data_IF_866383129064
#
_entry.id   IF_866383129064
#
_cell.length_a   1.000
_cell.length_b   1.000
_cell.length_c   1.000
_cell.angle_alpha   90.00
_cell.angle_beta   90.00
_cell.angle_gamma   90.00
#
_symmetry.space_group_name_H-M   'P 1'
#
loop_
_entity.id
_entity.type
_entity.pdbx_description
1 polymer ?
#
# COMPACT_ATOMS: atom_id res chain seq x y z
N UNK A 1 -45.87 46.03 13.66
CA UNK A 1 -44.82 45.24 12.66
C UNK A 1 -44.18 44.51 13.37
N UNK A 2 -44.09 43.00 12.98
CA UNK A 2 -43.75 41.82 14.03
C UNK A 2 -42.63 41.36 14.02
N UNK A 3 -42.22 41.07 15.23
CA UNK A 3 -41.49 39.87 15.54
C UNK A 3 -39.91 39.58 15.01
N UNK A 4 -39.05 38.85 16.44
CA UNK A 4 -37.73 38.89 16.23
C UNK A 4 -37.15 37.76 15.40
N UNK A 5 -35.63 37.62 15.70
CA UNK A 5 -34.59 36.40 15.12
C UNK A 5 -33.40 35.80 15.67
N UNK A 6 -33.59 34.51 16.18
CA UNK A 6 -32.75 33.99 16.80
C UNK A 6 -31.23 33.79 16.73
N UNK A 7 -30.49 33.99 18.02
CA UNK A 7 -28.85 33.39 17.63
C UNK A 7 -29.11 32.22 17.35
N UNK A 8 -28.81 31.62 16.00
CA UNK A 8 -28.59 30.27 15.50
C UNK A 8 -27.21 29.82 15.76
N UNK A 9 -27.17 28.76 16.55
CA UNK A 9 -26.41 27.80 17.15
C UNK A 9 -25.21 27.07 15.90
N UNK A 10 -24.21 27.71 15.73
CA UNK A 10 -23.29 26.99 14.70
C UNK A 10 -22.00 26.78 14.98
N UNK A 11 -21.52 26.95 16.03
CA UNK A 11 -19.81 27.00 16.62
C UNK A 11 -20.12 25.79 17.58
N UNK A 12 -21.12 24.70 18.08
CA UNK A 12 -21.15 23.18 18.39
C UNK A 12 -20.81 22.36 17.43
N UNK A 13 -21.17 22.40 16.47
CA UNK A 13 -20.97 21.07 15.28
C UNK A 13 -19.52 21.26 14.58
N UNK A 14 -18.67 22.25 14.70
CA UNK A 14 -17.30 22.18 14.42
C UNK A 14 -16.10 22.09 15.01
N UNK A 15 -16.46 22.36 16.81
CA UNK A 15 -15.87 21.35 17.62
C UNK A 15 -16.08 20.11 17.89
N UNK A 16 -17.29 19.28 17.49
CA UNK A 16 -17.41 18.29 17.53
C UNK A 16 -16.46 17.13 16.45
N UNK A 17 -16.34 18.30 15.80
CA UNK A 17 -15.39 17.29 14.04
C UNK A 17 -13.85 17.32 14.64
N UNK A 18 -13.18 18.30 15.03
CA UNK A 18 -12.21 18.57 15.73
C UNK A 18 -11.69 17.52 17.21
N UNK A 19 -13.20 17.39 17.90
CA UNK A 19 -12.54 17.10 19.23
C UNK A 19 -12.71 15.11 18.78
N UNK A 20 -13.83 15.37 17.52
CA UNK A 20 -13.96 13.61 17.41
C UNK A 20 -12.48 13.13 16.36
N UNK A 21 -12.00 14.17 15.58
CA UNK A 21 -10.94 13.49 14.97
C UNK A 21 -9.42 13.42 16.13
N UNK A 22 -9.12 14.15 17.51
CA UNK A 22 -8.51 14.16 18.46
C UNK A 22 -8.93 13.37 19.55
N UNK A 23 -10.11 12.53 19.93
CA UNK A 23 -10.27 11.75 20.83
C UNK A 23 -10.21 10.55 19.79
N UNK A 24 -10.32 10.61 18.51
CA UNK A 24 -10.70 9.20 17.79
C UNK A 24 -8.65 8.89 18.21
N UNK A 25 -8.03 9.81 18.06
CA UNK A 25 -6.78 9.77 17.80
C UNK A 25 -6.05 9.67 18.89
N UNK A 26 -6.27 10.28 20.22
CA UNK A 26 -5.99 9.99 21.45
C UNK A 26 -6.38 9.02 22.41
N UNK A 27 -7.50 8.51 21.85
CA UNK A 27 -8.37 7.53 22.46
C UNK A 27 -7.44 6.53 21.74
N UNK A 28 -6.48 5.86 20.89
CA UNK A 28 -5.71 4.95 20.38
C UNK A 28 -4.22 4.80 20.72
N UNK A 29 -3.98 5.60 21.10
CA UNK A 29 -2.42 6.21 21.43
C UNK A 29 -2.65 4.97 22.90
N UNK A 30 -3.20 4.62 23.39
CA UNK A 30 -3.22 3.67 24.64
C UNK A 30 -3.88 2.83 25.44
N UNK A 31 -5.07 1.66 23.85
CA UNK A 31 -5.04 0.89 24.36
C UNK A 31 -4.21 -0.91 23.55
N UNK A 32 -4.35 -1.50 24.33
CA UNK A 32 -4.14 -2.67 24.38
C UNK A 32 -4.86 -3.18 23.05
N UNK A 33 -3.98 -3.69 21.79
CA UNK A 33 -4.22 -4.79 20.94
C UNK A 33 -4.97 -5.73 21.61
N UNK A 34 -6.28 -6.35 21.49
CA UNK A 34 -7.03 -7.30 22.12
C UNK A 34 -6.42 -8.89 21.13
N UNK A 35 -5.25 -9.08 21.58
CA UNK A 35 -4.95 -10.77 21.32
C UNK A 35 -6.09 -11.70 21.50
N UNK A 36 -6.24 -12.38 20.48
CA UNK A 36 -7.81 -13.63 20.76
C UNK A 36 -9.46 -13.25 20.79
N UNK A 37 -10.30 -13.05 19.57
CA UNK A 37 -11.85 -12.89 20.26
C UNK A 37 -11.73 -14.61 20.09
N UNK A 38 -12.60 -15.12 21.41
CA UNK A 38 -12.89 -16.37 21.76
C UNK A 38 -14.25 -16.71 20.49
N UNK A 39 -14.56 -17.89 19.55
CA UNK A 39 -15.08 -18.28 18.92
C UNK A 39 -16.36 -18.79 20.00
N UNK A 40 -17.52 -18.22 19.59
CA UNK A 40 -18.97 -18.60 19.77
C UNK A 40 -19.78 -19.34 18.31
N UNK A 41 -20.03 -20.35 18.37
CA UNK A 41 -20.90 -21.00 17.27
C UNK A 41 -22.35 -20.68 17.29
N UNK A 42 -22.84 -20.25 15.94
CA UNK A 42 -24.11 -20.45 15.72
C UNK A 42 -24.87 -21.25 15.63
N UNK A 43 -26.31 -21.79 14.94
CA UNK A 43 -26.83 -22.66 15.54
C UNK A 43 -26.87 -23.30 13.94
N UNK A 44 -27.05 -24.84 14.51
CA UNK A 44 -26.49 -25.58 13.35
C UNK A 44 -27.53 -25.94 12.66
N UNK A 45 -27.96 -25.45 10.84
CA UNK A 45 -28.86 -26.07 10.06
C UNK A 45 -28.22 -27.06 9.46
N UNK A 46 -28.71 -27.74 9.21
CA UNK A 46 -28.69 -29.12 8.61
C UNK A 46 -28.27 -29.52 7.00
N UNK A 47 -27.07 -30.21 7.37
CA UNK A 47 -26.72 -29.94 5.84
C UNK A 47 -27.05 -31.56 5.07
N UNK A 48 -27.37 -31.25 4.42
CA UNK A 48 -27.58 -32.30 3.01
C UNK A 48 -26.72 -32.94 2.61
N UNK A 49 -26.31 -34.50 2.58
CA UNK A 49 -24.90 -35.11 1.78
C UNK A 49 -24.45 -34.51 0.66
N UNK A 50 -23.10 -34.41 0.39
CA UNK A 50 -22.27 -34.02 -0.53
C UNK A 50 -22.07 -35.09 -1.16
N UNK A 51 -22.65 -35.08 -2.44
CA UNK A 51 -22.37 -36.11 -3.53
C UNK A 51 -20.86 -35.99 -3.90
N UNK A 52 -20.28 -36.84 -3.28
CA UNK A 52 -18.75 -37.28 -4.05
C UNK A 52 -18.47 -37.19 -5.54
N UNK A 53 -18.33 -36.00 -6.26
CA UNK A 53 -17.85 -36.07 -7.64
C UNK A 53 -16.13 -36.32 -8.06
N UNK A 54 -16.08 -37.04 -8.71
CA UNK A 54 -14.42 -37.83 -8.43
C UNK A 54 -13.87 -36.68 -9.55
N UNK A 55 -12.67 -36.33 -8.49
CA UNK A 55 -12.11 -35.36 -8.65
C UNK A 55 -11.02 -35.16 -10.33
N UNK A 56 -11.80 -34.76 -11.30
CA UNK A 56 -11.12 -34.62 -12.53
C UNK A 56 -9.65 -34.08 -12.51
N UNK A 57 -9.14 -35.18 -12.66
CA UNK A 57 -7.78 -35.19 -12.76
C UNK A 57 -7.44 -34.38 -14.42
N UNK A 58 -7.43 -33.41 -14.06
CA UNK A 58 -6.85 -32.49 -16.24
C UNK A 58 -5.49 -33.52 -16.19
N UNK A 59 -5.64 -34.32 -17.15
CA UNK A 59 -4.14 -35.00 -17.66
C UNK A 59 -4.65 -33.89 -18.87
N UNK A 60 -4.02 -33.15 -18.76
CA UNK A 60 -3.23 -31.73 -19.53
C UNK A 60 -2.54 -33.20 -20.82
N UNK A 61 -2.82 -32.91 -21.81
CA UNK A 61 -2.39 -33.63 -23.34
C UNK A 61 -1.30 -33.10 -23.37
N UNK A 62 0.01 -33.36 -23.77
CA UNK A 62 1.26 -32.50 -24.01
C UNK A 62 1.79 -32.10 -24.97
N UNK A 63 0.39 -30.72 -24.75
CA UNK A 63 0.67 -29.48 -25.60
C UNK A 63 1.84 -28.81 -25.54
N UNK A 64 2.68 -28.83 -26.65
CA UNK A 64 4.15 -27.70 -26.40
C UNK A 64 3.82 -26.64 -25.51
N UNK A 65 4.57 -26.78 -24.45
CA UNK A 65 4.81 -25.84 -23.86
C UNK A 65 5.62 -24.09 -24.34
N UNK A 66 5.33 -23.43 -24.53
CA UNK A 66 5.58 -21.74 -25.21
C UNK A 66 7.03 -21.78 -25.13
N UNK A 67 7.59 -21.41 -25.89
CA UNK A 67 8.91 -21.29 -26.12
C UNK A 67 9.36 -20.40 -24.83
N UNK A 68 8.59 -19.08 -24.60
CA UNK A 68 8.97 -18.07 -23.77
C UNK A 68 8.19 -18.33 -22.28
N UNK A 69 7.64 -19.59 -21.71
CA UNK A 69 7.24 -19.81 -20.64
C UNK A 69 8.70 -19.80 -19.56
N UNK A 70 8.40 -18.81 -18.77
CA UNK A 70 9.14 -17.94 -17.69
C UNK A 70 9.30 -19.15 -16.21
N UNK A 71 10.50 -19.42 -15.37
CA UNK A 71 9.94 -20.26 -14.44
C UNK A 71 9.07 -19.63 -13.49
N UNK A 72 9.08 -18.49 -12.95
CA UNK A 72 8.40 -18.10 -11.83
C UNK A 72 7.25 -16.67 -12.79
N UNK A 73 6.05 -16.80 -11.52
CA UNK A 73 5.23 -15.77 -11.50
C UNK A 73 5.72 -14.17 -11.10
N UNK A 74 5.03 -13.32 -11.12
CA UNK A 74 5.40 -11.90 -11.00
C UNK A 74 5.20 -11.82 -9.70
N UNK A 75 5.42 -10.57 -9.18
CA UNK A 75 5.82 -10.13 -7.71
C UNK A 75 4.72 -9.64 -7.31
N UNK A 76 3.52 -9.19 -7.91
CA UNK A 76 2.24 -8.99 -7.72
C UNK A 76 1.41 -9.79 -7.60
N UNK A 77 1.28 -11.11 -8.54
CA UNK A 77 0.74 -11.98 -8.38
C UNK A 77 0.88 -13.43 -7.23
N UNK A 78 2.00 -13.18 -7.09
CA UNK A 78 2.26 -13.70 -5.67
C UNK A 78 1.87 -13.39 -4.93
N UNK A 79 1.94 -12.01 -4.48
CA UNK A 79 1.26 -11.30 -3.14
C UNK A 79 -0.26 -11.20 -3.35
N UNK A 80 -0.95 -10.78 -4.70
CA UNK A 80 -2.57 -11.10 -4.54
C UNK A 80 -2.83 -12.77 -3.98
N UNK A 81 -1.95 -13.86 -4.28
CA UNK A 81 -2.64 -14.92 -3.74
C UNK A 81 -1.95 -14.85 -2.35
N UNK A 82 -0.76 -14.10 -1.68
CA UNK A 82 -0.85 -14.03 -0.07
C UNK A 82 -1.57 -13.74 0.40
N UNK A 83 -2.08 -12.56 -0.08
CA UNK A 83 -2.87 -12.01 0.38
C UNK A 83 -4.51 -11.94 0.47
N UNK A 84 -5.01 -12.82 -0.55
CA UNK A 84 -6.32 -12.84 -1.20
C UNK A 84 -7.06 -11.78 -1.47
N UNK A 85 -6.38 -11.26 -2.36
CA UNK A 85 -7.01 -9.73 -3.58
C UNK A 85 -5.99 -9.66 -4.62
N UNK A 86 -7.04 -9.03 -5.67
CA UNK A 86 -6.71 -9.30 -6.95
C UNK A 86 -5.09 -8.51 -7.47
N UNK A 87 -4.49 -9.42 -8.40
CA UNK A 87 -3.16 -9.03 -9.03
C UNK A 87 -3.22 -7.04 -9.11
N UNK A 88 -4.21 -6.99 -9.72
CA UNK A 88 -4.50 -5.50 -10.15
C UNK A 88 -4.85 -4.93 -8.71
N UNK A 89 -5.19 -5.01 -7.81
CA UNK A 89 -5.52 -4.10 -6.63
C UNK A 89 -4.13 -3.95 -5.80
N UNK A 90 -3.11 -4.74 -5.91
CA UNK A 90 -1.49 -5.29 -5.18
C UNK A 90 -0.60 -4.04 -6.52
N UNK A 91 -1.36 -3.69 -7.65
CA UNK A 91 -0.19 -3.11 -8.53
C UNK A 91 -0.61 -1.79 -8.05
N UNK A 92 -1.78 -1.24 -7.57
CA UNK A 92 -3.20 0.18 -7.46
C UNK A 92 -2.23 0.52 -6.18
N UNK A 93 -1.84 -0.38 -5.10
CA UNK A 93 -1.56 0.23 -3.57
C UNK A 93 0.17 0.04 -3.98
N UNK A 94 0.79 -0.34 -4.57
CA UNK A 94 2.38 -0.48 -4.48
C UNK A 94 2.62 -0.82 -6.05
N UNK A 95 3.67 0.28 -6.22
CA UNK A 95 5.06 0.04 -7.21
C UNK A 95 6.28 -0.34 -6.43
N UNK A 96 6.54 -1.98 -6.71
CA UNK A 96 7.83 -2.10 -5.82
C UNK A 96 9.27 -1.86 -6.41
N UNK A 97 8.99 -0.77 -7.53
CA UNK A 97 9.93 -0.27 -7.99
C UNK A 97 10.53 1.14 -7.78
N UNK A 98 9.53 1.56 -7.09
CA UNK A 98 9.41 3.27 -6.29
C UNK A 98 9.46 2.67 -4.89
N UNK A 99 10.25 1.82 -4.44
CA UNK A 99 10.20 1.15 -3.04
C UNK A 99 11.60 2.49 -2.59
N UNK A 100 11.24 3.06 -1.48
CA UNK A 100 12.39 4.16 -0.83
C UNK A 100 13.02 3.14 0.19
N UNK A 101 14.43 2.49 0.00
CA UNK A 101 15.01 1.73 1.10
C UNK A 101 15.61 2.76 2.36
N UNK A 102 15.88 2.11 3.47
CA UNK A 102 16.34 2.93 4.15
C UNK A 102 17.83 2.68 5.00
N UNK A 103 18.02 1.79 4.29
CA UNK A 103 19.24 1.96 3.81
C UNK A 103 19.87 1.61 2.35
N UNK A 104 20.82 2.25 2.05
CA UNK A 104 21.95 1.74 0.47
C UNK A 104 22.02 0.50 0.60
N UNK A 105 20.90 -0.14 -0.55
CA UNK A 105 21.35 -1.83 -0.66
C UNK A 105 22.53 -2.17 -1.48
N UNK A 106 23.41 -3.37 -1.14
CA UNK A 106 23.94 -4.20 -1.56
C UNK A 106 24.48 -4.11 -3.22
N UNK A 107 25.66 -3.57 -3.89
CA UNK A 107 25.17 -3.59 -5.27
C UNK A 107 25.12 -5.14 -6.10
N UNK A 108 25.59 -5.89 -5.23
CA UNK A 108 25.29 -7.41 -5.57
C UNK A 108 24.09 -8.01 -5.97
N UNK A 109 23.24 -7.07 -5.26
CA UNK A 109 21.41 -7.21 -5.20
C UNK A 109 20.78 -5.85 -5.99
N UNK A 110 21.39 -5.28 -6.49
CA UNK A 110 21.22 -4.61 -7.71
C UNK A 110 20.83 -5.21 -9.17
N UNK A 111 19.72 -5.02 -9.89
CA UNK A 111 19.41 -5.36 -11.28
C UNK A 111 20.32 -4.58 -12.53
N UNK A 112 21.29 -5.49 -13.17
CA UNK A 112 22.15 -4.54 -13.99
C UNK A 112 21.51 -3.95 -14.92
N UNK A 113 20.21 -4.30 -15.40
CA UNK A 113 19.15 -3.21 -16.41
C UNK A 113 18.83 -1.87 -15.35
N UNK A 114 17.95 -2.25 -14.52
CA UNK A 114 17.40 -0.85 -13.83
C UNK A 114 18.41 -0.29 -13.05
N UNK A 115 18.90 -0.54 -12.12
CA UNK A 115 20.05 -0.39 -11.51
C UNK A 115 19.48 -0.50 -9.60
N UNK A 116 18.52 -1.13 -9.86
CA UNK A 116 17.33 -1.14 -8.39
C UNK A 116 17.74 -2.61 -7.63
N UNK A 117 17.47 -2.89 -6.43
CA UNK A 117 17.25 -4.01 -6.09
C UNK A 117 16.45 -4.51 -6.68
N UNK A 118 16.70 -6.27 -7.15
CA UNK A 118 15.95 -7.17 -7.71
C UNK A 118 14.67 -7.63 -7.45
N UNK A 119 13.93 -7.20 -8.66
CA UNK A 119 12.16 -7.63 -8.35
C UNK A 119 11.77 -9.10 -8.94
N UNK A 120 11.45 -9.71 -8.37
CA UNK A 120 11.31 -11.60 -9.06
C UNK A 120 12.84 -11.71 -9.85
N UNK A 121 14.01 -12.17 -8.64
CA UNK A 121 15.15 -12.82 -9.55
C UNK A 121 14.64 -13.93 -10.18
N UNK A 122 15.45 -13.46 -11.72
CA UNK A 122 15.56 -14.44 -12.73
C UNK A 122 17.03 -14.97 -12.77
N UNK A 123 17.92 -15.93 -12.17
CA UNK A 123 18.95 -16.43 -13.01
C UNK A 123 19.43 -16.95 -14.12
N UNK A 124 20.02 -16.56 -15.40
CA UNK A 124 20.47 -16.64 -16.71
C UNK A 124 21.08 -18.41 -16.46
N UNK A 125 21.30 -19.26 -17.30
CA UNK A 125 21.98 -20.04 -17.76
C UNK A 125 23.56 -19.66 -17.28
N UNK A 126 24.39 -18.61 -17.63
CA UNK A 126 25.37 -17.72 -17.68
C UNK A 126 25.85 -17.24 -16.09
N UNK A 127 24.21 -17.61 -15.12
CA UNK A 127 24.63 -17.02 -13.86
C UNK A 127 24.94 -15.66 -13.22
N UNK A 128 24.24 -15.17 -14.00
CA UNK A 128 23.61 -13.27 -14.36
C UNK A 128 22.08 -13.12 -13.83
N UNK A 129 21.82 -12.24 -12.72
CA UNK A 129 20.86 -12.11 -12.15
C UNK A 129 20.03 -10.97 -12.59
N UNK A 130 18.78 -10.83 -12.71
CA UNK A 130 18.12 -9.58 -13.28
C UNK A 130 16.74 -9.34 -12.93
N UNK A 131 15.86 -8.73 -12.98
CA UNK A 131 14.45 -8.34 -12.45
C UNK A 131 13.50 -9.47 -13.24
N UNK A 132 12.56 -10.27 -13.42
CA UNK A 132 12.10 -10.84 -14.25
C UNK A 132 11.21 -10.03 -15.79
N UNK A 133 10.76 -8.97 -15.01
CA UNK A 133 10.76 -7.65 -15.78
C UNK A 133 11.24 -7.51 -17.28
N UNK A 134 12.23 -7.07 -16.38
CA UNK A 134 13.63 -5.88 -16.82
C UNK A 134 14.06 -7.20 -18.36
N UNK A 135 14.41 -8.27 -17.70
CA UNK A 135 15.26 -9.65 -18.50
C UNK A 135 14.07 -9.91 -19.55
N UNK A 136 12.44 -10.01 -19.42
CA UNK A 136 11.72 -10.21 -20.25
C UNK A 136 11.70 -9.36 -21.21
N UNK A 137 11.85 -8.19 -20.64
CA UNK A 137 11.93 -6.63 -22.21
C UNK A 137 12.70 -6.95 -22.76
N UNK A 138 14.24 -7.31 -22.69
CA UNK A 138 15.06 -7.67 -23.46
C UNK A 138 14.63 -8.78 -24.40
N UNK A 139 14.49 -9.75 -23.59
CA UNK A 139 13.98 -11.26 -24.19
C UNK A 139 13.21 -10.75 -25.77
N UNK A 140 12.63 -9.75 -25.98
CA UNK A 140 11.75 -9.21 -27.09
C UNK A 140 12.17 -9.19 -27.91
N UNK A 141 13.74 -8.39 -27.41
CA UNK A 141 14.57 -8.41 -29.23
C UNK A 141 15.60 -9.25 -28.95
N UNK A 142 15.86 -9.69 -28.14
CA UNK A 142 17.67 -10.68 -28.18
C UNK A 142 17.32 -11.80 -26.99
N UNK A 143 17.97 -12.57 -27.58
CA UNK A 143 17.56 -13.85 -26.96
C UNK A 143 19.46 -14.25 -26.29
N UNK A 144 19.96 -13.43 -26.07
CA UNK A 144 21.32 -12.94 -25.19
C UNK A 144 21.12 -12.14 -23.80
N UNK A 145 21.93 -12.63 -22.94
CA UNK A 145 22.13 -12.38 -21.76
C UNK A 145 22.66 -10.62 -21.79
N UNK A 146 22.67 -9.51 -21.04
CA UNK A 146 22.51 -8.44 -21.38
C UNK A 146 24.01 -8.38 -21.00
N UNK A 147 24.62 -9.37 -20.13
CA UNK A 147 26.06 -8.85 -19.72
C UNK A 147 26.79 -9.30 -20.74
N UNK A 148 27.13 -10.53 -20.82
CA UNK A 148 27.80 -11.63 -21.49
C UNK A 148 27.56 -12.03 -22.94
N UNK A 149 26.45 -11.63 -23.47
CA UNK A 149 26.01 -11.91 -24.73
C UNK A 149 25.67 -13.47 -25.57
N UNK A 150 26.02 -14.54 -23.77
CA UNK A 150 25.63 -15.64 -23.88
C UNK A 150 23.95 -15.93 -24.50
N UNK A 151 23.92 -16.43 -25.39
CA UNK A 151 22.47 -17.36 -25.77
C UNK A 151 22.21 -17.94 -24.73
N UNK A 152 20.63 -17.35 -24.37
CA UNK A 152 19.82 -18.61 -23.28
C UNK A 152 18.26 -18.86 -23.83
N UNK A 153 17.40 -19.58 -23.58
CA UNK A 153 15.98 -19.62 -23.52
C UNK A 153 15.28 -19.21 -21.93
N UNK A 154 14.52 -18.63 -21.85
CA UNK A 154 13.76 -18.19 -21.15
C UNK A 154 13.39 -19.67 -19.91
N UNK A 155 13.32 -20.44 -20.45
CA UNK A 155 12.72 -21.60 -19.49
C UNK A 155 13.79 -22.60 -18.89
N UNK A 156 15.15 -21.97 -19.37
CA UNK A 156 16.46 -22.67 -18.80
C UNK A 156 16.82 -21.55 -17.56
N UNK A 157 16.54 -20.21 -17.46
CA UNK A 157 16.38 -19.74 -16.59
C UNK A 157 16.07 -19.97 -15.20
N UNK A 158 16.83 -19.55 -14.16
CA UNK A 158 16.68 -20.50 -12.61
C UNK A 158 16.20 -19.27 -11.63
N UNK A 159 16.10 -19.76 -10.66
CA UNK A 159 15.09 -18.59 -9.59
C UNK A 159 16.45 -19.48 -8.09
N UNK A 160 16.43 -18.24 -7.34
CA UNK A 160 17.18 -18.38 -6.21
C UNK A 160 16.16 -18.20 -4.58
N UNK A 161 15.50 -19.07 -3.94
CA UNK A 161 15.20 -19.08 -2.65
C UNK A 161 15.96 -18.52 -1.72
N UNK A 162 16.99 -18.35 -1.48
CA UNK A 162 18.27 -17.67 -0.56
C UNK A 162 18.18 -16.48 -1.41
N UNK A 163 17.94 -15.90 -2.36
CA UNK A 163 18.30 -14.78 -2.84
C UNK A 163 17.52 -13.94 -2.36
N UNK A 164 15.84 -14.51 -2.77
CA UNK A 164 14.58 -14.29 -2.53
C UNK A 164 14.26 -13.48 -0.74
N UNK A 165 15.23 -14.12 -0.31
CA UNK A 165 14.80 -14.23 1.74
C UNK A 165 16.04 -13.45 1.75
N UNK A 166 16.44 -12.93 0.55
CA UNK A 166 18.00 -11.80 1.33
C UNK A 166 16.92 -10.58 0.59
N UNK A 167 16.89 -10.26 -0.68
CA UNK A 167 15.98 -9.12 -1.03
C UNK A 167 14.32 -8.67 -0.61
N UNK A 168 13.73 -9.84 0.07
CA UNK A 168 12.48 -9.76 0.97
C UNK A 168 12.98 -8.97 2.20
N UNK A 169 14.03 -9.28 2.80
CA UNK A 169 14.68 -9.00 4.15
C UNK A 169 15.12 -7.41 4.05
N UNK A 170 15.34 -7.00 3.47
CA UNK A 170 15.77 -5.18 2.85
C UNK A 170 14.69 -4.58 3.36
N UNK A 171 15.11 -3.27 4.40
CA UNK A 171 14.32 -2.37 4.96
C UNK A 171 14.04 -1.64 4.07
N UNK A 172 12.55 -1.13 4.02
CA UNK A 172 11.70 -0.03 3.04
C UNK A 172 11.00 0.43 3.76
N UNK A 173 10.83 2.16 3.66
CA UNK A 173 9.91 2.59 3.75
C UNK A 173 8.48 2.53 3.60
N UNK A 174 7.55 2.74 4.21
CA UNK A 174 6.01 3.04 3.13
C UNK A 174 5.90 3.85 2.01
N UNK A 175 5.20 3.32 1.21
CA UNK A 175 5.17 4.08 0.04
C UNK A 175 4.13 5.27 0.28
N UNK A 176 3.50 5.36 1.60
CA UNK A 176 2.63 6.93 2.15
C UNK A 176 3.53 7.45 2.91
N UNK A 177 4.71 7.82 2.78
CA UNK A 177 5.73 8.80 3.88
C UNK A 177 5.42 10.00 3.39
N UNK A 178 4.73 10.43 2.26
CA UNK A 178 4.29 11.77 1.49
C UNK A 178 3.18 12.28 2.58
N UNK A 179 2.01 11.04 2.30
CA UNK A 179 1.11 10.83 3.27
C UNK A 179 1.13 11.35 4.51
N UNK A 180 2.22 10.97 5.14
CA UNK A 180 2.60 11.36 7.06
C UNK A 180 2.63 9.56 7.58
N UNK A 181 2.88 8.56 6.97
CA UNK A 181 2.93 7.08 7.20
C UNK A 181 4.63 7.07 7.67
N UNK A 182 5.34 6.95 8.40
CA UNK A 182 6.59 7.24 9.24
C UNK A 182 7.40 5.45 8.86
N UNK A 183 6.19 4.37 9.22
CA UNK A 183 6.64 2.84 9.17
C UNK A 183 7.73 2.76 8.63
N UNK A 184 8.63 2.23 8.93
CA UNK A 184 9.52 0.90 8.14
C UNK A 184 9.42 -0.39 8.40
N UNK A 185 9.58 -1.40 7.55
CA UNK A 185 9.34 -2.63 7.24
C UNK A 185 9.97 -3.52 6.44
N UNK A 186 10.32 -4.55 6.87
CA UNK A 186 11.34 -5.58 5.52
C UNK A 186 10.37 -5.70 4.07
N UNK A 187 10.98 -5.43 3.18
CA UNK A 187 10.13 -5.40 1.98
C UNK A 187 8.86 -6.38 1.88
N UNK A 188 8.83 -7.78 2.47
CA UNK A 188 8.06 -8.66 2.41
C UNK A 188 6.99 -8.14 2.78
N UNK A 189 6.97 -6.89 3.79
CA UNK A 189 5.47 -6.70 5.05
C UNK A 189 5.28 -6.03 4.22
N UNK A 190 5.32 -4.92 2.88
CA UNK A 190 5.14 -3.84 2.52
C UNK A 190 3.61 -3.82 1.92
N UNK A 191 2.78 -4.94 1.63
CA UNK A 191 1.65 -5.11 0.64
C UNK A 191 1.07 -5.62 2.19
N UNK A 192 1.45 -6.08 2.71
CA UNK A 192 0.48 -6.36 4.28
C UNK A 192 0.57 -5.36 4.93
N UNK A 193 1.27 -4.33 5.04
CA UNK A 193 1.26 -2.58 5.29
C UNK A 193 0.34 -2.10 4.48
N UNK A 194 0.43 -1.47 3.20
CA UNK A 194 -0.32 -1.04 2.64
C UNK A 194 -1.97 -1.00 2.27
N UNK A 195 -2.13 -2.48 2.25
CA UNK A 195 -3.94 -2.81 2.22
C UNK A 195 -4.23 -2.32 3.91
N UNK A 196 -3.26 -2.36 4.74
CA UNK A 196 -3.77 -1.88 6.12
C UNK A 196 -3.50 -0.28 6.76
N UNK A 197 -2.64 0.29 5.71
CA UNK A 197 -2.33 1.61 5.84
C UNK A 197 -3.08 2.57 6.42
N UNK A 198 -3.08 3.41 7.26
CA UNK A 198 -4.39 4.58 7.68
C UNK A 198 -4.20 5.37 6.33
N UNK A 199 -2.69 5.91 5.41
CA UNK A 199 -2.71 6.45 5.00
C UNK A 199 -2.88 6.37 3.14
N UNK A 200 -3.15 5.07 2.86
CA UNK A 200 -3.64 4.59 1.94
C UNK A 200 -5.10 4.94 1.54
N UNK A 201 -4.91 5.26 -0.36
CA UNK A 201 -5.73 5.90 -0.49
C UNK A 201 -7.18 4.98 -0.85
N UNK A 202 -8.33 5.10 -0.37
CA UNK A 202 -9.86 4.50 -1.43
C UNK A 202 -10.67 5.12 -1.82
N UNK A 203 -11.35 4.60 -2.42
CA UNK A 203 -12.44 5.12 -3.06
C UNK A 203 -13.59 5.67 -1.99
N UNK A 204 -14.30 6.79 -2.16
CA UNK A 204 -14.94 7.52 -1.09
C UNK A 204 -16.36 6.52 -0.92
N UNK A 205 -16.22 5.80 -0.08
CA UNK A 205 -17.74 5.29 0.75
C UNK A 205 -19.01 5.68 0.09
N UNK A 206 -19.28 7.01 -0.58
CA UNK A 206 -20.55 7.69 -0.98
C UNK A 206 -20.31 6.89 -2.67
N UNK A 207 -21.13 6.15 -2.87
CA UNK A 207 -21.06 5.75 -4.35
C UNK A 207 -21.75 6.95 -5.26
N UNK A 208 -21.87 8.03 -5.18
CA UNK A 208 -22.22 9.20 -5.64
C UNK A 208 -20.78 10.13 -5.62
N UNK A 209 -19.98 9.63 -5.22
CA UNK A 209 -18.37 10.40 -4.90
C UNK A 209 -16.95 9.12 -5.53
N UNK A 210 -16.87 9.82 -7.18
CA UNK A 210 -16.16 8.94 -7.82
C UNK A 210 -14.45 9.75 -7.13
N UNK A 211 -14.22 10.61 -5.78
CA UNK A 211 -13.03 10.97 -5.49
C UNK A 211 -12.65 9.93 -4.68
N UNK A 212 -11.20 9.99 -3.82
CA UNK A 212 -10.89 9.04 -3.00
C UNK A 212 -10.26 9.73 -1.86
N UNK A 213 -10.28 8.92 -1.00
CA UNK A 213 -9.84 9.46 0.97
C UNK A 213 -9.06 8.53 1.51
N UNK A 214 -8.31 9.03 2.12
CA UNK A 214 -7.58 7.73 3.03
C UNK A 214 -7.97 7.19 4.01
N UNK A 215 -7.86 5.90 4.06
CA UNK A 215 -8.26 4.47 5.07
C UNK A 215 -9.25 5.42 6.07
N UNK A 216 -8.42 6.04 7.33
CA UNK A 216 -8.65 6.44 8.54
C UNK A 216 -10.05 7.23 8.19
N UNK A 217 -10.36 8.23 6.90
CA UNK A 217 -11.64 8.59 6.81
C UNK A 217 -12.44 7.83 6.35
N UNK A 218 -12.16 6.94 5.26
CA UNK A 218 -13.32 5.91 4.64
C UNK A 218 -14.50 5.39 5.67
N UNK A 219 -13.62 4.93 7.09
CA UNK A 219 -14.57 4.45 8.19
C UNK A 219 -15.43 4.96 8.62
N UNK A 220 -15.68 5.96 8.38
CA UNK A 220 -16.89 7.02 9.26
C UNK A 220 -18.04 6.64 8.02
N UNK A 221 -17.83 6.00 6.93
CA UNK A 221 -18.97 5.55 6.11
C UNK A 221 -19.91 6.90 5.20
N UNK A 222 -18.86 7.88 5.64
CA UNK A 222 -19.24 9.41 4.60
C UNK A 222 -18.49 10.04 3.97
N UNK A 223 -19.10 10.50 3.08
CA UNK A 223 -18.21 11.42 2.47
C UNK A 223 -17.58 12.21 2.40
N UNK A 224 -16.35 12.96 2.71
CA UNK A 224 -15.37 14.00 3.13
C UNK A 224 -14.84 15.52 1.87
N UNK A 225 -15.63 14.93 0.73
CA UNK A 225 -15.20 16.12 -0.26
C UNK A 225 -16.37 17.00 -0.26
N UNK A 226 -16.69 17.49 1.06
CA UNK A 226 -17.23 18.86 1.40
C UNK A 226 -16.36 20.50 1.93
N UNK A 227 -16.88 21.31 1.50
CA UNK A 227 -16.26 22.51 1.91
C UNK A 227 -15.85 22.75 2.87
N UNK A 228 -15.07 23.02 3.84
CA UNK A 228 -14.63 23.23 4.94
C UNK A 228 -13.69 24.62 5.31
N UNK A 229 -13.65 25.59 6.10
CA UNK A 229 -12.60 26.63 6.20
C UNK A 229 -12.11 26.16 7.79
N UNK A 230 -10.60 26.07 6.95
CA UNK A 230 -9.24 26.07 8.35
C UNK A 230 -9.21 27.09 9.09
N UNK A 231 -9.12 26.59 10.37
CA UNK A 231 -9.51 28.00 11.73
C UNK A 231 -8.48 28.61 11.93
N UNK A 232 -6.88 28.02 11.14
CA UNK A 232 -5.87 28.47 11.33
C UNK A 232 -5.35 29.99 10.48
N UNK A 233 -5.65 29.74 9.03
CA UNK A 233 -5.66 30.58 8.30
C UNK A 233 -6.90 30.80 7.11
N UNK A 234 -8.40 30.59 7.66
CA UNK A 234 -9.32 31.08 6.78
C UNK A 234 -9.53 30.57 5.66
N UNK A 235 -8.39 29.87 4.71
CA UNK A 235 -9.03 29.03 3.79
C UNK A 235 -9.79 28.13 3.44
N UNK A 236 -10.40 28.19 2.16
CA UNK A 236 -11.80 27.22 2.23
C UNK A 236 -10.94 25.77 1.56
N UNK A 237 -10.84 24.73 1.80
CA UNK A 237 -10.95 23.31 0.98
C UNK A 237 -11.92 22.35 1.48
N UNK A 238 -11.42 20.57 0.76
CA UNK A 238 -11.99 19.48 0.81
C UNK A 238 -11.28 19.15 2.00
N UNK A 239 -12.46 18.78 3.17
CA UNK A 239 -12.33 17.75 4.53
C UNK A 239 -12.03 16.93 4.26
N UNK A 240 -11.85 16.02 3.70
CA UNK A 240 -10.59 15.13 3.40
C UNK A 240 -9.29 15.52 3.25
N UNK A 241 -8.91 16.93 2.43
CA UNK A 241 -7.74 17.07 2.39
C UNK A 241 -6.74 17.98 3.66
N UNK A 242 -7.90 18.43 5.00
CA UNK A 242 -7.70 19.68 5.93
C UNK A 242 -6.32 18.66 6.47
N UNK A 243 -6.44 17.75 6.89
CA UNK A 243 -5.46 17.38 7.74
C UNK A 243 -3.98 16.95 7.19
N UNK A 244 -3.91 16.90 5.78
CA UNK A 244 -2.41 17.16 5.14
C UNK A 244 -2.32 18.81 5.09
N UNK A 245 -3.26 19.75 4.72
CA UNK A 245 -3.03 21.31 4.79
C UNK A 245 -2.59 21.70 6.34
N UNK A 246 -3.37 21.60 7.63
CA UNK A 246 -3.02 22.06 8.91
C UNK A 246 -1.35 21.18 9.32
N UNK A 247 -1.28 20.26 8.91
CA UNK A 247 0.05 19.43 9.27
C UNK A 247 1.75 20.07 7.99
N UNK A 248 0.86 20.14 7.23
CA UNK A 248 2.05 20.33 6.16
C UNK A 248 2.26 21.51 5.41
N UNK A 249 0.80 22.35 4.86
CA UNK A 249 0.97 23.40 3.84
C UNK A 249 0.73 24.80 4.98
N UNK A 250 -0.10 24.38 5.94
CA UNK A 250 -0.75 26.14 6.63
C UNK A 250 0.36 26.63 7.41
N UNK A 251 0.29 27.89 6.76
CA UNK A 251 1.18 28.67 7.55
C UNK A 251 1.03 29.44 8.79
N UNK A 252 -0.33 29.42 9.07
CA UNK A 252 -0.82 30.03 10.19
C UNK A 252 -0.78 28.89 11.28
N UNK A 253 -0.81 27.93 11.06
CA UNK A 253 -0.37 26.65 11.92
C UNK A 253 0.82 26.96 12.31
N UNK A 254 1.66 27.85 12.11
CA UNK A 254 2.87 27.42 13.47
C UNK A 254 3.22 28.99 14.47
N UNK A 255 4.19 28.33 14.82
CA UNK A 255 4.58 29.73 16.03
C UNK A 255 5.97 29.63 16.02
N UNK A 256 6.84 30.62 16.68
CA UNK A 256 8.16 30.62 16.88
C UNK A 256 8.33 30.53 17.99
N UNK A 257 10.02 29.58 18.65
CA UNK A 257 10.54 29.27 19.75
C UNK A 257 11.23 30.05 20.14
N UNK A 258 10.86 30.93 21.03
CA UNK A 258 11.54 32.21 21.50
C UNK A 258 13.20 31.92 22.00
N UNK A 259 13.29 30.80 22.65
CA UNK A 259 14.98 30.33 22.72
C UNK A 259 15.53 29.77 21.82
N UNK A 260 15.17 28.92 20.52
CA UNK A 260 16.00 28.39 19.60
C UNK A 260 15.74 29.26 18.45
N UNK A 261 14.30 30.00 18.59
CA UNK A 261 14.03 30.33 16.83
C UNK A 261 13.21 29.21 15.96
N UNK A 262 13.01 28.07 16.81
CA UNK A 262 12.33 27.07 15.57
C UNK A 262 11.23 27.23 15.72
N UNK A 263 10.83 27.21 14.03
CA UNK A 263 9.28 27.22 14.38
C UNK A 263 8.61 25.50 14.45
N UNK A 264 7.57 25.99 15.06
CA UNK A 264 6.81 24.51 15.83
C UNK A 264 5.38 24.41 15.12
N UNK A 265 5.06 23.75 15.26
CA UNK A 265 2.88 23.53 14.77
C UNK A 265 2.19 24.14 15.73
N UNK A 266 1.06 24.56 16.04
CA UNK A 266 0.19 25.05 17.06
C UNK A 266 -0.19 23.87 17.59
N UNK A 267 -0.96 23.18 16.55
CA UNK A 267 -1.25 21.65 16.94
C UNK A 267 -0.21 20.27 17.62
N UNK A 268 0.46 20.60 18.11
CA UNK A 268 1.47 19.86 18.40
C UNK A 268 1.61 19.29 19.45
#
# INVERSE_FOLDING_TARGET
>A
MSHPGFPGDGSATTHLVHNLVEEAVRSLEGVPIPLTREYHPGPKEKREPIVEHPANRIVGNPARTPPNQWPVEEISTREALRHSISPSKVRELLDFSALLYADEPDDNLLCPICKLPVITPIITPCDHTFCLECLKRHFRSSDTCPIDRTRFRARDCKTSRLLTNILDSLVVECPNTERGCSEKMKREEVVKHTINCRYTLHDCPDKACDKRVQQWLAVSGKCWHFEQTCEYCEDKMEAASMADHINKKCTKNTTSCSDCGVTIKLSA
#
